data_IF_996577649084
#
_entry.id   IF_996577649084
#
_cell.length_a   1.000
_cell.length_b   1.000
_cell.length_c   1.000
_cell.angle_alpha   90.00
_cell.angle_beta   90.00
_cell.angle_gamma   90.00
#
_symmetry.space_group_name_H-M   'P 1'
#
loop_
_entity.id
_entity.type
_entity.pdbx_description
1 polymer ?
#
# COMPACT_ATOMS: atom_id res chain seq x y z
N UNK A 1 -4.18 -35.78 24.29
CA UNK A 1 -3.86 -35.09 25.42
C UNK A 1 -3.25 -36.41 26.42
N UNK A 2 -3.63 -37.40 25.97
CA UNK A 2 -3.39 -38.43 26.79
C UNK A 2 -1.96 -38.73 27.17
N UNK A 3 -0.69 -37.98 26.73
CA UNK A 3 0.60 -38.46 26.51
C UNK A 3 1.00 -37.57 28.15
N UNK A 4 0.05 -36.75 27.91
CA UNK A 4 0.94 -35.43 29.10
C UNK A 4 0.22 -35.78 30.20
N UNK A 5 -1.19 -36.61 30.57
CA UNK A 5 -1.86 -37.25 31.99
C UNK A 5 -0.77 -38.71 32.38
N UNK A 6 -0.38 -39.44 30.97
CA UNK A 6 0.27 -40.71 31.21
C UNK A 6 1.81 -40.26 31.78
N UNK A 7 1.92 -38.97 31.85
CA UNK A 7 3.66 -38.58 31.82
C UNK A 7 3.95 -38.29 33.37
N UNK A 8 2.45 -37.90 33.44
CA UNK A 8 2.18 -36.87 34.76
C UNK A 8 2.10 -38.16 36.16
N UNK A 9 1.34 -39.28 35.55
CA UNK A 9 1.03 -40.34 36.74
C UNK A 9 2.19 -41.01 36.80
N UNK A 10 3.51 -40.93 35.44
CA UNK A 10 4.33 -41.73 35.88
C UNK A 10 5.49 -40.76 36.87
N UNK A 11 5.18 -39.71 37.27
CA UNK A 11 5.59 -39.22 38.19
C UNK A 11 5.66 -39.36 39.90
N UNK A 12 6.75 -39.39 40.29
CA UNK A 12 6.60 -39.85 42.03
C UNK A 12 5.14 -38.97 42.53
N UNK A 13 4.71 -39.78 42.86
CA UNK A 13 3.33 -39.24 43.79
C UNK A 13 3.47 -37.78 44.31
N UNK A 14 4.55 -37.78 45.11
CA UNK A 14 4.82 -36.18 46.07
C UNK A 14 4.46 -35.10 44.90
N UNK A 15 5.25 -35.45 43.51
CA UNK A 15 5.23 -34.29 42.70
C UNK A 15 4.14 -34.23 41.71
N UNK A 16 2.91 -35.15 41.70
CA UNK A 16 1.91 -35.33 40.43
C UNK A 16 0.77 -34.05 40.98
N UNK A 17 0.67 -34.02 42.38
CA UNK A 17 -0.25 -32.51 42.40
C UNK A 17 0.34 -31.06 42.36
N UNK A 18 1.24 -31.25 42.24
CA UNK A 18 2.33 -30.11 41.81
C UNK A 18 2.31 -29.68 40.19
N UNK A 19 2.63 -30.85 39.59
CA UNK A 19 2.55 -30.93 37.81
C UNK A 19 0.89 -30.71 37.78
N UNK A 20 0.10 -31.00 38.05
CA UNK A 20 -1.14 -31.17 37.73
C UNK A 20 -1.92 -29.51 38.11
N UNK A 21 -1.69 -29.20 39.16
CA UNK A 21 -1.54 -27.52 39.60
C UNK A 21 -0.74 -26.81 38.26
N UNK A 22 -0.01 -26.98 37.88
CA UNK A 22 0.81 -26.48 36.62
C UNK A 22 0.46 -26.16 35.15
N UNK A 23 -0.32 -27.41 34.85
CA UNK A 23 -1.07 -27.78 33.85
C UNK A 23 -1.85 -27.45 33.86
N UNK A 24 -2.93 -27.08 34.97
CA UNK A 24 -4.28 -26.54 35.06
C UNK A 24 -4.18 -24.85 34.77
N UNK A 25 -3.00 -24.18 35.49
CA UNK A 25 -2.07 -23.04 35.39
C UNK A 25 -1.96 -22.40 33.98
N UNK A 26 -1.39 -23.44 33.68
CA UNK A 26 -1.17 -22.97 31.76
C UNK A 26 -2.25 -23.22 30.68
N UNK A 27 -2.77 -24.42 31.13
CA UNK A 27 -4.14 -24.19 30.36
C UNK A 27 -5.26 -22.78 30.55
N UNK A 28 -4.89 -22.16 31.52
CA UNK A 28 -6.09 -21.58 32.13
C UNK A 28 -5.21 -20.40 31.41
N UNK A 29 -3.97 -20.34 31.43
CA UNK A 29 -2.88 -19.04 30.64
C UNK A 29 -3.40 -18.99 29.26
N UNK A 30 -3.51 -20.29 28.37
CA UNK A 30 -3.26 -20.80 27.28
C UNK A 30 -5.21 -19.79 26.37
N UNK A 31 -6.07 -20.65 27.49
CA UNK A 31 -7.20 -20.59 26.91
C UNK A 31 -7.47 -18.95 27.31
N UNK A 32 -6.82 -17.85 28.14
CA UNK A 32 -6.91 -16.96 28.06
C UNK A 32 -6.02 -15.99 26.75
N UNK A 33 -4.94 -16.65 26.76
CA UNK A 33 -4.82 -16.01 25.48
C UNK A 33 -4.97 -16.28 24.35
N UNK A 34 -6.04 -17.35 23.79
CA UNK A 34 -6.62 -17.85 22.80
C UNK A 34 -7.92 -16.94 23.05
N UNK A 35 -8.80 -16.30 23.95
CA UNK A 35 -9.44 -15.29 23.53
C UNK A 35 -9.36 -13.78 23.18
N UNK A 36 -7.67 -13.32 24.18
CA UNK A 36 -7.30 -12.31 23.02
C UNK A 36 -7.06 -12.07 21.80
N UNK A 37 -6.29 -13.32 21.39
CA UNK A 37 -6.01 -13.50 19.73
C UNK A 37 -7.07 -13.51 19.17
N UNK A 38 -8.57 -14.34 19.61
CA UNK A 38 -9.61 -14.26 19.12
C UNK A 38 -10.29 -12.70 18.83
N UNK A 39 -9.94 -12.25 20.06
CA UNK A 39 -10.73 -11.01 20.14
C UNK A 39 -9.95 -9.94 18.67
N UNK A 40 -8.26 -9.74 18.84
CA UNK A 40 -7.54 -9.05 18.19
C UNK A 40 -8.15 -9.03 16.54
N UNK A 41 -7.86 -10.67 16.36
CA UNK A 41 -8.43 -11.06 15.18
C UNK A 41 -9.75 -10.64 14.36
N UNK A 42 -10.68 -10.69 15.55
CA UNK A 42 -12.10 -9.90 15.40
C UNK A 42 -11.82 -8.20 14.62
N UNK A 43 -11.27 -7.71 15.61
CA UNK A 43 -10.61 -6.54 15.41
C UNK A 43 -10.16 -5.78 14.11
N UNK A 44 -9.15 -6.54 14.10
CA UNK A 44 -8.31 -6.72 12.69
C UNK A 44 -9.60 -6.57 11.14
N UNK A 45 -10.45 -7.96 11.36
CA UNK A 45 -11.73 -8.07 10.30
C UNK A 45 -11.92 -6.76 10.16
N UNK A 46 -12.62 -6.16 11.59
CA UNK A 46 -13.34 -5.11 11.35
C UNK A 46 -13.02 -3.88 10.99
N UNK A 47 -11.66 -3.44 11.49
CA UNK A 47 -10.68 -2.52 10.44
C UNK A 47 -10.27 -2.25 8.95
N UNK A 48 -10.31 -3.77 8.80
CA UNK A 48 -10.39 -3.91 7.81
C UNK A 48 -11.31 -3.95 7.01
N UNK A 49 -12.41 -4.65 7.12
CA UNK A 49 -14.01 -4.05 6.75
C UNK A 49 -14.30 -2.56 6.35
N UNK A 50 -13.35 -1.73 7.37
CA UNK A 50 -13.99 -0.29 7.37
C UNK A 50 -12.67 0.49 6.62
N UNK A 51 -11.58 -0.26 6.62
CA UNK A 51 -10.43 0.41 5.39
C UNK A 51 -11.34 -0.23 3.99
N UNK A 52 -11.98 -1.15 3.57
CA UNK A 52 -12.48 -1.34 2.41
C UNK A 52 -13.02 -0.58 2.21
N UNK A 53 -14.22 0.02 2.93
CA UNK A 53 -15.24 0.78 2.48
C UNK A 53 -14.88 2.25 2.38
N UNK A 54 -13.85 2.77 3.12
CA UNK A 54 -13.50 4.32 2.90
C UNK A 54 -12.95 4.38 2.12
N UNK A 55 -11.44 3.11 1.59
CA UNK A 55 -11.47 3.37 -0.17
C UNK A 55 -12.36 3.41 -1.23
N UNK A 56 -13.36 2.26 -0.83
CA UNK A 56 -14.71 2.56 -2.07
C UNK A 56 -15.10 3.44 -1.71
N UNK A 57 -15.04 4.30 -0.93
CA UNK A 57 -16.20 5.96 -0.97
C UNK A 57 -14.96 7.23 -1.66
N UNK A 58 -13.85 6.75 -1.16
CA UNK A 58 -12.79 7.70 -1.61
C UNK A 58 -12.65 7.98 -3.17
N UNK A 59 -12.84 6.35 -3.88
CA UNK A 59 -12.99 6.35 -5.49
C UNK A 59 -13.98 6.96 -5.70
N UNK A 60 -15.12 6.43 -5.17
CA UNK A 60 -16.63 7.36 -6.08
C UNK A 60 -16.74 8.98 -5.66
N UNK A 61 -15.92 9.65 -4.47
CA UNK A 61 -15.98 10.87 -4.61
C UNK A 61 -15.03 11.52 -5.26
N UNK A 62 -13.81 10.71 -5.59
CA UNK A 62 -12.83 11.35 -6.41
C UNK A 62 -14.03 11.44 -7.83
N UNK A 63 -14.65 9.98 -8.54
CA UNK A 63 -15.34 9.76 -9.57
C UNK A 63 -16.25 10.80 -9.44
N UNK A 64 -16.84 10.91 -8.46
CA UNK A 64 -17.78 12.47 -8.52
C UNK A 64 -17.85 13.68 -8.88
N UNK A 65 -16.02 14.20 -7.89
CA UNK A 65 -15.35 15.04 -8.03
C UNK A 65 -15.31 14.99 -9.75
N UNK A 66 -15.05 14.30 -11.14
CA UNK A 66 -14.71 14.59 -11.88
C UNK A 66 -13.47 14.26 -12.31
N UNK A 67 -12.84 12.70 -11.62
CA UNK A 67 -11.63 12.47 -11.65
C UNK A 67 -11.92 10.89 -12.89
N UNK A 68 -11.21 11.01 -13.78
CA UNK A 68 -12.09 9.95 -15.02
C UNK A 68 -10.74 9.78 -15.93
N UNK A 69 -9.54 10.04 -15.88
CA UNK A 69 -8.35 9.35 -15.99
C UNK A 69 -7.27 9.93 -15.51
N UNK A 70 -6.44 9.71 -15.55
CA UNK A 70 -4.74 10.17 -15.02
C UNK A 70 -4.42 11.55 -15.00
N UNK A 71 -5.18 12.06 -16.57
CA UNK A 71 -4.65 13.53 -16.12
C UNK A 71 -5.72 14.56 -15.30
N UNK A 72 -7.39 14.04 -15.21
CA UNK A 72 -7.92 14.74 -14.41
C UNK A 72 -7.82 14.14 -12.56
N UNK A 73 -7.04 12.87 -12.48
CA UNK A 73 -6.71 12.87 -11.36
C UNK A 73 -5.50 13.75 -10.58
N UNK A 74 -4.44 13.89 -11.83
CA UNK A 74 -3.06 14.78 -10.87
C UNK A 74 -4.01 16.35 -11.36
N UNK A 75 -4.50 16.86 -12.02
CA UNK A 75 -5.36 17.98 -11.22
C UNK A 75 -5.84 18.40 -10.05
N UNK A 76 -6.85 17.17 -9.77
CA UNK A 76 -7.81 16.75 -8.56
C UNK A 76 -6.15 16.70 -7.48
N UNK A 77 -5.62 16.04 -6.99
CA UNK A 77 -4.14 16.23 -6.46
C UNK A 77 -3.35 17.59 -6.27
N UNK A 78 -3.23 18.47 -7.57
CA UNK A 78 -2.45 19.74 -7.42
C UNK A 78 -3.40 20.61 -6.77
N UNK A 79 -5.01 20.49 -6.99
CA UNK A 79 -5.98 21.29 -6.14
C UNK A 79 -6.23 21.25 -4.62
N UNK A 80 -6.12 19.78 -4.61
CA UNK A 80 -6.11 19.45 -3.40
C UNK A 80 -4.87 19.83 -2.25
N UNK A 81 -3.58 19.83 -2.67
CA UNK A 81 -2.49 20.25 -2.33
C UNK A 81 -2.11 21.71 -2.27
N UNK A 82 -2.87 22.36 -3.28
CA UNK A 82 -2.94 24.06 -3.35
C UNK A 82 -4.28 24.56 -1.94
N UNK A 83 -4.79 23.64 -1.38
CA UNK A 83 -5.97 23.76 -0.26
C UNK A 83 -5.07 23.60 0.65
N UNK A 84 -4.01 22.66 1.23
CA UNK A 84 -3.16 22.21 2.29
C UNK A 84 -1.95 23.36 2.36
N UNK A 85 -1.95 24.02 1.47
CA UNK A 85 -0.32 24.65 1.70
C UNK A 85 -0.56 26.29 1.80
N UNK A 86 -0.32 26.99 2.64
CA UNK A 86 -0.03 28.51 2.73
C UNK A 86 0.40 29.56 1.35
N UNK A 87 -0.60 30.03 1.40
CA UNK A 87 -1.07 30.40 -0.34
C UNK A 87 -0.68 30.19 -1.35
N UNK A 88 -1.18 28.61 -1.05
CA UNK A 88 -1.19 27.60 -2.51
C UNK A 88 -2.04 28.24 -3.63
N UNK A 89 -2.91 28.84 -3.96
CA UNK A 89 -4.13 29.04 -4.94
C UNK A 89 -2.77 30.22 -5.74
N UNK A 90 -1.95 30.98 -5.09
CA UNK A 90 -1.83 31.36 -6.13
C UNK A 90 -0.27 31.11 -6.22
N UNK A 91 0.59 29.64 -6.34
CA UNK A 91 1.13 28.89 -6.35
C UNK A 91 1.43 28.43 -8.11
N UNK A 92 2.33 28.41 -8.47
CA UNK A 92 2.81 27.52 -9.84
C UNK A 92 2.72 26.30 -9.72
N UNK A 93 1.67 25.49 -10.24
CA UNK A 93 2.17 24.03 -10.04
C UNK A 93 3.39 23.17 -9.66
N UNK A 94 3.93 23.41 -10.56
CA UNK A 94 5.14 23.20 -9.94
C UNK A 94 5.90 22.82 -8.57
N UNK A 95 5.68 24.31 -8.31
CA UNK A 95 6.03 24.87 -6.50
C UNK A 95 4.75 24.18 -5.34
N UNK A 96 3.91 23.69 -6.26
CA UNK A 96 2.65 23.32 -5.28
C UNK A 96 3.26 21.87 -5.37
N UNK A 97 3.92 21.19 -6.13
CA UNK A 97 4.37 19.87 -6.47
C UNK A 97 6.18 19.71 -5.07
N UNK A 98 6.69 20.70 -5.56
CA UNK A 98 7.65 20.87 -4.38
C UNK A 98 7.32 21.29 -3.04
N UNK A 99 6.63 21.69 -3.01
CA UNK A 99 6.23 21.66 -1.60
C UNK A 99 5.34 20.41 -0.94
N UNK A 100 4.38 20.39 -1.72
CA UNK A 100 3.75 19.13 -1.28
C UNK A 100 4.42 17.37 -1.55
N UNK A 101 5.53 17.51 -2.29
CA UNK A 101 6.46 16.71 -1.78
C UNK A 101 7.75 16.55 -0.53
N UNK A 102 7.48 17.60 -0.20
CA UNK A 102 8.22 18.12 1.41
C UNK A 102 7.54 17.33 2.12
N UNK A 103 6.12 17.53 2.09
CA UNK A 103 5.35 17.04 3.40
C UNK A 103 4.67 15.66 2.92
N UNK A 104 5.31 14.83 1.97
CA UNK A 104 5.17 13.59 1.66
C UNK A 104 6.33 12.60 1.87
N UNK A 105 7.20 12.38 2.78
CA UNK A 105 8.15 11.39 2.52
C UNK A 105 8.42 10.10 1.81
N UNK A 106 7.69 9.40 2.32
CA UNK A 106 6.66 8.13 1.80
C UNK A 106 6.63 8.37 0.23
N UNK A 107 5.90 9.32 -0.57
CA UNK A 107 5.64 9.65 -2.07
C UNK A 107 7.12 9.65 -2.50
N UNK A 108 7.93 10.85 -2.28
CA UNK A 108 9.47 11.09 -2.66
C UNK A 108 10.80 9.47 -2.46
N UNK A 109 10.42 8.51 -1.42
CA UNK A 109 10.67 7.57 -1.13
C UNK A 109 10.62 5.95 -2.24
N UNK A 110 9.04 6.81 -2.57
CA UNK A 110 8.43 5.76 -3.75
C UNK A 110 9.06 6.06 -5.23
N UNK A 111 8.96 7.08 -5.45
CA UNK A 111 9.36 8.13 -6.40
C UNK A 111 10.84 7.70 -6.62
N UNK A 112 11.48 7.88 -5.98
CA UNK A 112 13.12 7.40 -6.07
C UNK A 112 13.69 6.08 -6.00
N UNK A 113 12.74 5.55 -5.05
CA UNK A 113 12.96 3.79 -5.77
C UNK A 113 12.54 3.37 -6.82
N UNK A 114 11.46 3.61 -7.46
CA UNK A 114 10.65 3.08 -8.58
C UNK A 114 11.01 3.85 -10.30
N UNK A 115 11.36 5.22 -9.87
CA UNK A 115 11.79 5.84 -11.07
C UNK A 115 12.98 6.40 -10.54
N UNK A 116 14.16 5.86 -10.41
CA UNK A 116 15.42 6.50 -10.20
C UNK A 116 15.98 7.18 -11.22
N UNK A 117 15.30 7.22 -12.70
CA UNK A 117 15.67 7.97 -13.86
C UNK A 117 15.69 9.66 -13.34
N UNK A 118 14.15 10.00 -12.76
CA UNK A 118 14.07 10.86 -11.91
C UNK A 118 14.93 12.25 -11.28
N UNK A 119 15.36 11.04 -10.65
CA UNK A 119 16.49 11.89 -9.38
C UNK A 119 18.03 10.84 -9.61
N UNK A 120 18.94 11.00 -10.59
CA UNK A 120 20.24 10.31 -10.25
C UNK A 120 21.11 10.60 -9.09
N UNK A 121 21.28 9.56 -9.05
CA UNK A 121 22.12 9.24 -7.77
C UNK A 121 23.28 10.29 -7.48
N UNK A 122 23.35 10.73 -6.17
CA UNK A 122 24.41 12.09 -6.29
C UNK A 122 23.96 13.65 -5.74
N UNK A 123 22.51 13.48 -6.11
CA UNK A 123 21.72 14.74 -5.92
C UNK A 123 21.68 14.95 -4.54
N UNK A 124 21.78 15.85 -3.82
CA UNK A 124 21.32 16.17 -2.52
C UNK A 124 19.72 16.61 -2.56
N UNK A 125 19.07 16.46 -1.46
CA UNK A 125 17.40 16.51 -1.18
C UNK A 125 16.59 17.05 -1.58
N UNK A 126 17.39 18.50 -1.84
CA UNK A 126 16.69 19.89 -2.33
C UNK A 126 16.25 19.55 -3.95
N UNK A 127 17.73 19.15 -4.56
CA UNK A 127 17.99 19.11 -6.14
C UNK A 127 16.60 18.03 -6.61
N UNK A 128 16.50 16.87 -5.60
CA UNK A 128 16.06 15.55 -6.06
C UNK A 128 14.64 16.33 -5.57
N UNK A 129 13.91 16.78 -5.00
CA UNK A 129 12.52 17.22 -4.73
C UNK A 129 12.38 17.57 -5.68
N UNK A 130 13.22 18.48 -6.27
CA UNK A 130 12.85 20.05 -7.72
C UNK A 130 12.93 19.17 -8.77
N UNK A 131 13.63 17.87 -8.94
CA UNK A 131 13.71 17.08 -9.63
C UNK A 131 12.69 16.23 -10.23
N UNK A 132 11.87 15.78 -9.22
CA UNK A 132 10.82 14.98 -8.85
C UNK A 132 9.33 15.94 -9.30
N UNK A 133 9.38 16.82 -8.93
CA UNK A 133 8.19 18.08 -9.22
C UNK A 133 8.36 18.26 -10.16
N UNK A 134 9.55 18.89 -11.02
CA UNK A 134 9.57 19.37 -12.36
C UNK A 134 8.84 17.91 -13.27
N UNK A 135 9.25 16.35 -13.31
CA UNK A 135 8.73 15.18 -13.56
C UNK A 135 7.30 15.03 -13.48
N UNK A 136 7.01 15.31 -12.66
CA UNK A 136 5.55 15.31 -12.40
C UNK A 136 4.49 16.15 -12.84
N UNK A 137 5.36 17.67 -12.98
CA UNK A 137 4.22 18.80 -14.02
C UNK A 137 4.84 18.06 -15.41
N UNK A 138 5.79 17.42 -15.80
CA UNK A 138 5.87 17.13 -17.36
C UNK A 138 5.01 16.34 -17.61
N UNK A 139 4.47 15.44 -16.45
CA UNK A 139 3.75 14.25 -17.10
C UNK A 139 2.18 15.00 -17.59
N UNK A 140 1.64 16.38 -16.83
CA UNK A 140 0.44 16.90 -17.21
C UNK A 140 0.50 17.34 -18.80
N UNK A 141 1.53 17.17 -19.28
CA UNK A 141 1.95 17.79 -20.59
C UNK A 141 1.75 17.58 -21.58
N UNK A 142 1.64 15.64 -21.27
CA UNK A 142 1.41 14.64 -22.15
C UNK A 142 0.28 14.29 -22.42
N UNK A 143 -0.64 13.77 -23.46
CA UNK A 143 -2.06 13.97 -23.68
C UNK A 143 -2.50 12.30 -23.34
N UNK A 144 -1.01 11.37 -23.67
CA UNK A 144 -1.44 10.04 -23.54
C UNK A 144 -1.35 9.61 -22.31
N UNK A 145 -1.74 10.79 -20.95
CA UNK A 145 -2.35 10.21 -20.11
C UNK A 145 -3.90 10.75 -20.01
N UNK A 146 -4.71 10.90 -20.84
CA UNK A 146 -6.27 10.80 -21.41
C UNK A 146 -6.10 9.15 -21.38
N UNK A 147 -5.22 8.42 -21.67
CA UNK A 147 -5.26 6.89 -21.79
C UNK A 147 -5.55 6.07 -20.82
N UNK A 148 -5.10 6.16 -19.73
CA UNK A 148 -5.05 5.90 -18.29
C UNK A 148 -6.35 5.76 -17.84
N UNK A 149 -7.55 5.03 -17.48
CA UNK A 149 -8.49 5.60 -17.08
C UNK A 149 -8.76 5.65 -15.64
N UNK A 150 -9.84 6.56 -14.84
CA UNK A 150 -10.33 6.18 -13.71
C UNK A 150 -11.34 5.27 -13.32
N UNK A 151 -11.62 4.51 -12.86
CA UNK A 151 -12.63 3.17 -12.58
C UNK A 151 -13.37 3.47 -11.76
N UNK A 152 -14.57 4.17 -10.98
CA UNK A 152 -15.10 4.11 -9.68
C UNK A 152 -15.21 3.01 -8.85
N UNK A 153 -14.57 2.12 -8.68
CA UNK A 153 -14.89 0.93 -8.21
C UNK A 153 -13.06 0.70 -7.71
N UNK A 154 -12.44 0.86 -8.95
CA UNK A 154 -11.01 0.15 -8.92
C UNK A 154 -10.01 1.07 -9.00
N UNK A 155 -10.32 2.08 -8.81
CA UNK A 155 -9.45 3.20 -9.05
C UNK A 155 -8.79 3.59 -10.34
N UNK A 156 -7.39 4.40 -9.90
CA UNK A 156 -6.48 4.50 -10.79
C UNK A 156 -6.41 3.59 -11.98
N UNK A 157 -6.38 3.18 -13.37
CA UNK A 157 -5.88 2.11 -14.92
C UNK A 157 -5.10 3.04 -15.31
N UNK A 158 -3.62 2.00 -14.91
CA UNK A 158 -2.65 2.43 -16.10
C UNK A 158 -2.20 1.55 -16.78
N UNK A 159 -2.10 2.06 -18.17
CA UNK A 159 -1.24 0.95 -19.50
C UNK A 159 0.04 0.73 -19.32
N UNK A 160 0.23 0.11 -18.99
CA UNK A 160 2.00 -0.29 -18.99
C UNK A 160 2.75 0.23 -20.83
N UNK A 161 1.52 -0.70 -21.44
CA UNK A 161 2.36 -0.34 -22.67
C UNK A 161 1.93 0.63 -23.13
N UNK A 162 0.86 1.75 -23.00
CA UNK A 162 0.59 3.35 -23.93
C UNK A 162 2.08 4.12 -22.93
N UNK A 163 2.40 3.66 -22.61
CA UNK A 163 3.36 5.17 -21.94
C UNK A 163 4.75 4.75 -21.54
N UNK A 164 5.79 5.78 -21.63
CA UNK A 164 7.13 4.79 -21.17
C UNK A 164 6.67 4.78 -19.41
N UNK A 165 7.97 3.84 -19.26
CA UNK A 165 7.75 2.85 -17.49
C UNK A 165 8.10 4.03 -16.55
N UNK A 166 8.69 4.95 -16.51
CA UNK A 166 8.57 6.10 -15.46
C UNK A 166 7.78 6.90 -15.08
N UNK A 167 6.86 6.92 -16.41
CA UNK A 167 5.71 7.77 -15.92
C UNK A 167 4.16 7.14 -15.58
N UNK A 168 4.67 5.94 -15.72
CA UNK A 168 3.46 4.64 -15.22
C UNK A 168 3.93 4.86 -13.54
N UNK A 169 4.90 4.41 -13.30
CA UNK A 169 5.77 4.04 -11.94
C UNK A 169 5.46 5.68 -11.25
N UNK A 170 6.09 6.62 -11.51
CA UNK A 170 5.56 7.92 -11.32
C UNK A 170 4.36 8.20 -10.62
N UNK A 171 3.06 7.98 -11.41
CA UNK A 171 1.41 7.86 -11.48
C UNK A 171 0.98 6.73 -10.42
N UNK A 172 1.62 5.83 -10.61
CA UNK A 172 1.59 4.35 -9.21
C UNK A 172 1.56 5.37 -7.94
N UNK A 173 2.85 5.79 -7.87
CA UNK A 173 3.84 5.96 -6.98
C UNK A 173 2.40 7.49 -5.99
N UNK A 174 2.65 8.42 -7.43
CA UNK A 174 1.18 9.61 -6.70
C UNK A 174 -0.21 8.93 -6.07
N UNK A 175 -0.62 8.01 -7.04
CA UNK A 175 -1.40 7.35 -6.50
C UNK A 175 -1.30 6.74 -5.00
N UNK A 176 -0.29 5.68 -4.62
CA UNK A 176 -0.02 5.27 -3.50
C UNK A 176 0.38 6.76 -2.25
N UNK A 177 0.91 7.97 -2.88
CA UNK A 177 0.87 8.70 -1.77
C UNK A 177 -0.32 9.40 -1.43
N UNK A 178 -1.29 9.01 -2.07
CA UNK A 178 -2.55 10.21 -1.70
C UNK A 178 -3.94 9.31 -1.43
N UNK A 179 -3.64 7.24 -0.93
CA UNK A 179 -4.18 6.53 -0.65
C UNK A 179 -4.98 5.86 -2.03
N UNK A 180 -5.12 6.52 -3.31
CA UNK A 180 -5.54 6.25 -4.00
C UNK A 180 -5.61 4.42 -4.59
N UNK A 181 -6.33 3.90 -4.83
CA UNK A 181 -6.08 3.03 -5.69
C UNK A 181 -5.43 2.83 -6.74
N UNK A 182 -4.79 1.70 -7.04
CA UNK A 182 -4.10 2.06 -8.65
C UNK A 182 -3.69 0.57 -9.20
N UNK A 183 -4.14 0.35 -10.52
CA UNK A 183 -3.78 -1.11 -11.37
C UNK A 183 -2.94 -0.50 -12.77
N UNK A 184 -2.32 -1.20 -12.78
CA UNK A 184 -1.35 -1.20 -14.13
C UNK A 184 -1.91 -2.71 -14.66
N UNK A 185 -2.70 -2.45 -15.86
CA UNK A 185 -2.76 -3.55 -17.18
C UNK A 185 -1.22 -4.06 -17.56
N UNK A 186 -1.43 -4.60 -17.64
CA UNK A 186 0.00 -5.76 -18.42
C UNK A 186 0.81 -6.81 -17.41
N UNK A 187 0.39 -7.08 -16.59
CA UNK A 187 0.57 -8.12 -15.48
C UNK A 187 -0.06 -8.86 -15.42
N UNK A 188 0.60 -9.90 -16.35
CA UNK A 188 -0.38 -11.02 -16.69
C UNK A 188 -0.44 -11.91 -15.23
N UNK A 189 -1.83 -12.01 -14.54
CA UNK A 189 -2.34 -12.39 -13.63
C UNK A 189 -1.92 -14.12 -13.60
N UNK A 190 -0.95 -14.62 -14.74
CA UNK A 190 -0.92 -15.55 -14.94
C UNK A 190 0.59 -16.27 -14.56
N UNK A 191 1.38 -16.02 -13.50
CA UNK A 191 3.21 -16.24 -13.53
C UNK A 191 2.84 -17.04 -11.65
N UNK A 192 1.45 -17.24 -10.89
CA UNK A 192 1.71 -18.29 -10.28
C UNK A 192 0.64 -19.67 -10.44
N UNK A 193 1.43 -20.13 -11.44
CA UNK A 193 1.48 -21.38 -11.61
C UNK A 193 2.97 -21.69 -11.98
N UNK A 194 3.65 -22.11 -10.41
CA UNK A 194 4.43 -23.32 -10.28
C UNK A 194 4.37 -24.09 -10.85
N UNK A 195 5.22 -24.68 -12.00
CA UNK A 195 5.83 -25.71 -12.49
C UNK A 195 6.00 -26.66 -11.80
N UNK A 196 5.12 -27.88 -11.88
CA UNK A 196 5.42 -29.14 -11.91
C UNK A 196 7.26 -29.25 -11.79
N UNK A 197 8.02 -29.53 -10.69
CA UNK A 197 9.18 -29.92 -10.65
C UNK A 197 9.33 -31.44 -9.84
N UNK A 198 8.70 -32.15 -10.49
CA UNK A 198 9.10 -33.78 -10.57
C UNK A 198 9.59 -34.55 -12.18
N UNK A 199 10.99 -34.25 -12.81
CA UNK A 199 11.26 -34.62 -13.54
C UNK A 199 12.56 -35.57 -12.76
N UNK A 200 12.49 -36.99 -12.84
CA UNK A 200 13.55 -37.95 -12.32
C UNK A 200 14.42 -37.78 -13.25
N UNK A 201 15.70 -37.57 -12.98
CA UNK A 201 16.87 -38.77 -13.53
C UNK A 201 18.08 -38.88 -12.34
N UNK A 202 18.22 -39.77 -11.77
CA UNK A 202 19.68 -40.46 -11.77
C UNK A 202 19.48 -42.01 -11.38
#
# INVERSE_FOLDING_TARGET
>A
MDDIVTLVDKAPLKLRAMLYKAILRLQAQVAARAVEMAALAKENMDTTAKLARTKQLLVATLYAAGVVNARSFLEHVVKMWRMEQPGGQQKKRVDVFKDGLKDRPKLVACLLRDVPSWAPAGMNEEKQVDSLANNLEAIFANTSNDIHTFNPAMGLMLVRAMHNGPTVAGLACLAEGVDVPCHIEGEDETSIVEKDNNAASA
#
